data_IF_822504432059
#
_entry.id   IF_822504432059
#
_cell.length_a   1.000
_cell.length_b   1.000
_cell.length_c   1.000
_cell.angle_alpha   90.00
_cell.angle_beta   90.00
_cell.angle_gamma   90.00
#
_symmetry.space_group_name_H-M   'P 1'
#
loop_
_entity.id
_entity.type
_entity.pdbx_description
1 polymer ?
#
# COMPACT_ATOMS: atom_id res chain seq x y z
N UNK A 1 -2.90 -18.97 0.88
CA UNK A 1 -3.32 -17.69 1.22
C UNK A 1 -3.89 -17.33 2.57
N UNK A 2 -3.40 -18.47 3.58
CA UNK A 2 -3.45 -18.30 4.87
C UNK A 2 -2.29 -17.56 5.37
N UNK A 3 -1.32 -18.29 4.76
CA UNK A 3 0.28 -17.64 5.67
C UNK A 3 0.24 -16.38 5.07
N UNK A 4 -0.47 -15.87 3.45
CA UNK A 4 0.09 -14.49 2.75
C UNK A 4 -0.98 -13.27 3.79
N UNK A 5 -1.98 -14.10 4.42
CA UNK A 5 -2.45 -13.03 5.26
C UNK A 5 -2.10 -12.80 6.80
N UNK A 6 -1.17 -13.39 7.16
CA UNK A 6 -0.84 -13.44 8.81
C UNK A 6 0.47 -12.42 8.37
N UNK A 7 0.97 -12.28 7.46
CA UNK A 7 1.78 -11.52 7.09
C UNK A 7 1.47 -9.75 7.16
N UNK A 8 0.31 -9.57 6.80
CA UNK A 8 -0.33 -8.00 6.85
C UNK A 8 -0.79 -7.33 8.30
N UNK A 9 -0.92 -8.06 9.19
CA UNK A 9 -1.72 -7.30 10.52
C UNK A 9 -1.04 -7.04 10.85
N UNK A 10 0.44 -7.11 11.73
CA UNK A 10 1.24 -6.26 12.41
C UNK A 10 2.64 -5.29 12.09
N UNK A 11 2.39 -5.31 10.76
CA UNK A 11 3.69 -4.97 9.77
C UNK A 11 3.17 -3.12 8.78
N UNK A 12 2.21 -3.10 9.85
CA UNK A 12 1.56 -1.75 8.93
C UNK A 12 0.93 -0.41 10.27
N UNK A 13 1.43 0.72 10.17
CA UNK A 13 0.43 1.65 11.57
C UNK A 13 -0.33 2.89 10.35
N UNK A 14 -1.33 3.27 10.42
CA UNK A 14 -1.79 4.43 9.96
C UNK A 14 -1.47 5.51 10.93
N UNK A 15 -0.31 6.49 9.85
CA UNK A 15 0.01 7.52 10.82
C UNK A 15 -0.89 8.99 10.78
N UNK A 16 -1.95 9.07 10.23
CA UNK A 16 -2.97 10.28 9.84
C UNK A 16 -4.41 9.35 10.18
N UNK A 17 -5.43 10.06 10.89
CA UNK A 17 -6.95 9.53 10.75
C UNK A 17 -7.69 9.35 9.37
N UNK A 18 -8.44 8.67 9.59
CA UNK A 18 -9.24 8.54 8.14
C UNK A 18 -9.76 10.22 7.38
N UNK A 19 -10.16 10.91 8.48
CA UNK A 19 -10.29 12.33 8.33
C UNK A 19 -9.31 13.03 7.71
N UNK A 20 -7.70 12.55 7.88
CA UNK A 20 -6.96 13.21 6.98
C UNK A 20 -6.67 12.94 5.44
N UNK A 21 -6.66 11.50 5.47
CA UNK A 21 -6.85 10.83 4.34
C UNK A 21 -7.77 11.43 3.12
N UNK A 22 -9.49 11.22 4.22
CA UNK A 22 -10.14 11.76 2.99
C UNK A 22 -10.46 13.33 2.42
N UNK A 23 -9.62 14.01 3.30
CA UNK A 23 -10.06 15.50 3.12
C UNK A 23 -8.43 15.39 2.55
N UNK A 24 -7.52 15.14 1.98
CA UNK A 24 -6.55 14.99 1.53
C UNK A 24 -6.59 14.42 -0.10
N UNK A 25 -7.05 13.29 -0.38
CA UNK A 25 -7.43 12.89 -1.06
C UNK A 25 -8.79 13.06 -2.04
N UNK A 26 -9.54 14.36 -1.08
CA UNK A 26 -10.69 15.10 -1.85
C UNK A 26 -10.07 16.04 -2.62
N UNK A 27 -9.10 16.31 -2.22
CA UNK A 27 -8.35 17.60 -3.46
C UNK A 27 -7.12 16.58 -4.76
N UNK A 28 -6.93 15.17 -4.75
CA UNK A 28 -5.98 14.80 -5.77
C UNK A 28 -7.04 14.65 -6.60
N UNK A 29 -6.57 14.45 -7.72
CA UNK A 29 -7.23 13.92 -9.03
C UNK A 29 -7.63 12.74 -9.07
N UNK A 30 -8.92 11.94 -9.30
CA UNK A 30 -9.27 11.15 -9.01
C UNK A 30 -8.97 9.76 -9.76
N UNK A 31 -8.29 10.45 -10.76
CA UNK A 31 -7.89 9.23 -11.45
C UNK A 31 -6.73 8.83 -11.46
N UNK A 32 -5.79 9.25 -10.70
CA UNK A 32 -4.70 8.56 -10.36
C UNK A 32 -4.23 7.75 -9.67
N UNK A 33 -3.18 6.67 -9.97
CA UNK A 33 -3.11 5.53 -8.52
C UNK A 33 -1.79 6.10 -8.52
N UNK A 34 -1.17 5.43 -6.97
CA UNK A 34 0.08 5.34 -6.30
C UNK A 34 0.59 4.69 -6.08
N UNK A 35 1.48 3.87 -6.86
CA UNK A 35 2.18 2.55 -7.32
C UNK A 35 3.77 2.94 -6.78
N UNK A 36 4.31 2.55 -6.11
CA UNK A 36 5.68 2.66 -6.37
C UNK A 36 6.77 1.38 -7.58
N UNK A 37 7.58 1.72 -8.28
CA UNK A 37 7.84 0.89 -9.15
C UNK A 37 8.83 1.18 -9.84
N UNK A 38 9.26 0.01 -10.52
CA UNK A 38 10.47 0.25 -11.22
C UNK A 38 10.72 -0.69 -12.74
N UNK A 39 11.28 -0.94 -13.54
CA UNK A 39 12.07 -1.57 -14.35
C UNK A 39 13.31 -2.18 -14.44
N UNK A 40 13.66 -1.97 -13.53
CA UNK A 40 15.45 -2.77 -12.86
C UNK A 40 14.77 -3.24 -11.84
N UNK A 41 14.65 -4.84 -12.34
CA UNK A 41 14.06 -6.15 -11.47
C UNK A 41 15.41 -6.49 -11.27
N UNK A 42 16.49 -6.56 -11.90
CA UNK A 42 17.52 -7.21 -11.55
C UNK A 42 17.62 -8.48 -11.01
N UNK A 43 18.04 -8.96 -9.85
CA UNK A 43 17.84 -10.40 -9.39
C UNK A 43 16.54 -10.89 -9.11
N UNK A 44 15.79 -9.94 -9.35
CA UNK A 44 14.11 -10.72 -9.24
C UNK A 44 13.34 -10.97 -10.38
N UNK A 45 14.15 -10.80 -11.46
CA UNK A 45 14.21 -11.47 -12.97
C UNK A 45 14.14 -13.22 -12.61
N UNK A 46 15.61 -13.33 -12.75
CA UNK A 46 15.88 -14.85 -12.34
C UNK A 46 15.13 -15.67 -10.85
N UNK A 47 14.90 -14.79 -10.02
CA UNK A 47 14.28 -15.89 -8.61
C UNK A 47 13.31 -15.72 -8.36
N UNK A 48 12.96 -14.83 -9.47
CA UNK A 48 10.80 -14.20 -9.10
C UNK A 48 10.11 -14.76 -10.36
N UNK A 49 10.43 -13.82 -11.27
CA UNK A 49 9.84 -13.56 -12.60
C UNK A 49 9.93 -15.58 -13.25
N UNK A 50 11.11 -15.53 -13.69
CA UNK A 50 11.21 -17.01 -14.31
C UNK A 50 11.01 -17.95 -13.69
N UNK A 51 10.83 -18.25 -12.12
CA UNK A 51 10.64 -19.30 -11.54
C UNK A 51 9.28 -19.57 -12.02
N UNK A 52 8.90 -20.87 -12.17
CA UNK A 52 7.30 -21.25 -11.72
C UNK A 52 6.55 -21.70 -10.76
N UNK A 53 5.80 -20.96 -10.02
CA UNK A 53 5.56 -21.58 -8.63
C UNK A 53 4.32 -22.25 -9.07
N UNK A 54 3.96 -23.19 -8.17
CA UNK A 54 2.63 -24.21 -8.46
C UNK A 54 2.44 -24.23 -7.17
N UNK A 55 0.84 -23.48 -6.71
CA UNK A 55 0.22 -23.79 -5.80
C UNK A 55 -0.53 -25.16 -5.50
N UNK A 56 -0.40 -25.75 -4.44
CA UNK A 56 -0.94 -27.24 -4.65
C UNK A 56 -2.19 -26.80 -3.98
N UNK A 57 -2.21 -26.03 -3.01
CA UNK A 57 -4.02 -25.85 -2.46
C UNK A 57 -5.45 -25.83 -3.84
N UNK A 58 -4.77 -24.87 -4.88
CA UNK A 58 -5.65 -24.80 -5.97
C UNK A 58 -6.06 -26.31 -6.77
N UNK A 59 -5.31 -26.92 -6.89
CA UNK A 59 -5.38 -28.41 -7.43
C UNK A 59 -5.71 -29.35 -6.56
N UNK A 60 -5.39 -29.56 -5.55
CA UNK A 60 -5.90 -30.60 -4.02
C UNK A 60 -6.34 -30.01 -2.86
N UNK A 61 -7.78 -29.86 -3.28
CA UNK A 61 -8.00 -29.33 -1.52
C UNK A 61 -7.52 -30.42 -0.60
N UNK A 62 -7.02 -29.52 0.61
CA UNK A 62 -6.23 -29.97 1.55
C UNK A 62 -5.18 -29.78 2.41
N UNK A 63 -4.04 -29.40 0.87
CA UNK A 63 -2.98 -29.54 0.93
C UNK A 63 -2.51 -27.21 0.74
N UNK A 64 -1.79 -27.16 1.48
CA UNK A 64 -1.36 -25.44 1.94
C UNK A 64 -0.34 -25.50 1.65
N UNK A 65 0.71 -26.23 0.17
CA UNK A 65 2.12 -26.46 0.17
C UNK A 65 2.00 -26.04 -1.70
N UNK A 66 3.35 -24.65 -1.32
CA UNK A 66 3.37 -24.19 -2.88
C UNK A 66 4.93 -25.06 -2.78
N UNK A 67 5.16 -24.97 -4.38
CA UNK A 67 6.57 -25.38 -4.53
C UNK A 67 7.14 -24.89 -5.95
N UNK A 68 8.44 -24.68 -5.96
CA UNK A 68 8.74 -24.22 -6.85
C UNK A 68 9.32 -25.55 -8.47
N UNK A 69 8.79 -25.61 -9.54
CA UNK A 69 9.23 -26.19 -10.50
C UNK A 69 10.76 -26.51 -10.97
N UNK A 70 11.34 -27.55 -11.35
CA UNK A 70 12.43 -27.41 -11.24
C UNK A 70 12.86 -26.75 -12.61
N UNK A 71 12.09 -26.47 -13.90
CA UNK A 71 12.17 -25.33 -14.98
C UNK A 71 12.00 -24.20 -14.95
N UNK A 72 12.73 -23.61 -15.11
CA UNK A 72 12.64 -21.65 -15.55
C UNK A 72 11.78 -21.55 -16.94
N UNK A 73 10.94 -20.30 -16.80
CA UNK A 73 10.67 -20.03 -18.42
C UNK A 73 11.01 -18.84 -18.67
N UNK A 74 11.37 -18.56 -20.13
CA UNK A 74 11.85 -17.59 -20.37
C UNK A 74 10.81 -16.11 -19.54
N UNK A 75 11.41 -15.19 -19.91
CA UNK A 75 10.76 -13.24 -19.29
C UNK A 75 10.11 -13.41 -20.92
N UNK A 76 8.85 -13.15 -20.64
CA UNK A 76 8.16 -13.12 -22.06
C UNK A 76 8.57 -11.67 -22.39
N UNK A 77 8.44 -11.14 -24.26
CA UNK A 77 8.76 -10.37 -24.59
C UNK A 77 7.57 -9.30 -24.78
N UNK A 78 6.49 -9.87 -25.10
CA UNK A 78 5.39 -9.73 -25.02
C UNK A 78 4.80 -8.08 -23.81
N UNK A 79 5.36 -8.27 -22.99
CA UNK A 79 5.41 -6.69 -22.04
C UNK A 79 6.55 -6.88 -21.30
N UNK A 80 6.87 -5.53 -20.80
CA UNK A 80 7.43 -5.68 -19.99
C UNK A 80 6.85 -5.43 -18.53
N UNK A 81 8.35 -6.33 -17.45
CA UNK A 81 8.03 -6.05 -16.06
C UNK A 81 8.50 -5.19 -15.50
N UNK A 82 7.57 -4.95 -14.24
CA UNK A 82 7.89 -4.26 -13.45
C UNK A 82 7.39 -4.35 -11.52
N UNK A 83 8.38 -3.90 -10.77
CA UNK A 83 8.27 -4.54 -9.61
C UNK A 83 7.94 -2.83 -8.56
N UNK A 84 7.82 -3.32 -7.39
CA UNK A 84 7.93 -2.63 -6.40
C UNK A 84 6.83 -3.14 -4.85
N UNK A 85 6.46 -1.90 -4.02
CA UNK A 85 5.73 -1.71 -3.20
C UNK A 85 4.78 -2.39 -3.23
N UNK A 86 4.48 -3.90 -2.60
CA UNK A 86 2.67 -4.40 -2.96
C UNK A 86 2.04 -3.95 -2.13
N UNK A 87 1.99 -2.28 -1.33
CA UNK A 87 0.76 -1.62 -0.67
C UNK A 87 0.94 -0.71 -2.30
N UNK A 88 -0.47 -0.35 -2.69
CA UNK A 88 -0.63 0.00 -3.99
C UNK A 88 -1.95 1.10 -3.57
N UNK A 89 -2.13 2.22 -4.03
CA UNK A 89 -3.45 2.89 -4.08
C UNK A 89 -3.52 3.23 -5.42
N UNK A 90 -5.36 2.59 -5.46
CA UNK A 90 -5.69 2.24 -6.76
C UNK A 90 -6.72 3.15 -7.11
N UNK A 91 -6.86 3.98 -8.43
CA UNK A 91 -8.43 4.37 -9.09
C UNK A 91 -9.35 3.42 -9.42
N UNK A 92 -10.86 3.77 -8.95
CA UNK A 92 -11.62 2.76 -9.60
C UNK A 92 -11.56 2.04 -10.91
N UNK A 93 -11.06 2.90 -12.08
CA UNK A 93 -11.35 2.61 -13.52
C UNK A 93 -10.25 1.69 -13.50
N UNK A 94 -9.03 1.84 -13.22
CA UNK A 94 -7.84 1.21 -13.43
C UNK A 94 -8.49 -0.34 -12.76
N UNK A 95 -9.13 -0.58 -11.63
CA UNK A 95 -9.44 -1.51 -11.00
C UNK A 95 -10.40 -2.22 -12.27
N UNK A 96 -11.26 -1.47 -12.63
CA UNK A 96 -12.39 -1.99 -13.53
C UNK A 96 -11.77 -2.01 -14.88
N UNK A 97 -10.48 -1.63 -15.25
CA UNK A 97 -9.55 -1.96 -16.56
C UNK A 97 -8.92 -3.69 -16.03
N UNK A 98 -8.77 -3.30 -14.81
CA UNK A 98 -7.82 -5.10 -14.31
C UNK A 98 -8.70 -5.74 -14.38
N UNK A 99 -10.48 -5.76 -14.29
CA UNK A 99 -11.47 -7.05 -14.09
C UNK A 99 -11.88 -7.21 -15.89
N UNK A 100 -12.15 -6.35 -15.93
CA UNK A 100 -13.09 -5.99 -17.30
C UNK A 100 -11.88 -5.63 -18.81
N UNK A 101 -10.64 -5.29 -18.37
CA UNK A 101 -10.06 -4.48 -19.68
C UNK A 101 -10.11 -5.96 -21.20
N UNK A 102 -10.75 -4.82 -21.96
CA UNK A 102 -10.79 -5.87 -23.72
C UNK A 102 -9.74 -6.64 -23.97
N UNK A 103 -8.49 -5.40 -23.91
CA UNK A 103 -7.31 -5.85 -24.53
C UNK A 103 -6.51 -6.92 -24.08
N UNK A 104 -7.08 -7.66 -23.26
CA UNK A 104 -6.71 -9.00 -22.49
C UNK A 104 -5.12 -9.11 -21.61
N UNK A 105 -4.64 -7.63 -21.76
CA UNK A 105 -3.29 -7.35 -21.07
C UNK A 105 -3.44 -7.60 -19.59
N UNK A 106 -4.69 -7.50 -18.71
CA UNK A 106 -4.59 -7.73 -17.14
C UNK A 106 -4.86 -8.87 -17.26
N UNK A 107 -5.57 -10.02 -18.40
CA UNK A 107 -5.82 -11.35 -17.56
C UNK A 107 -4.46 -12.11 -18.15
N UNK A 108 -3.77 -11.92 -19.47
CA UNK A 108 -2.89 -12.17 -19.56
C UNK A 108 -1.38 -12.16 -18.67
N UNK A 109 -1.50 -11.13 -18.25
CA UNK A 109 -0.71 -10.57 -16.96
C UNK A 109 -1.15 -11.44 -15.66
N UNK A 110 -2.14 -11.53 -15.84
CA UNK A 110 -2.91 -12.23 -14.24
C UNK A 110 -2.92 -14.13 -14.38
N UNK A 111 -2.60 -14.63 -15.27
CA UNK A 111 -2.66 -15.97 -15.70
C UNK A 111 -0.80 -15.95 -15.76
N UNK A 112 -0.02 -15.17 -16.07
CA UNK A 112 1.36 -14.92 -15.81
C UNK A 112 1.52 -15.08 -14.12
N UNK A 113 1.09 -14.35 -13.21
CA UNK A 113 1.47 -13.72 -12.37
C UNK A 113 0.44 -15.17 -11.15
N UNK A 114 -0.08 -15.50 -11.47
CA UNK A 114 -0.34 -16.77 -10.79
C UNK A 114 0.51 -17.92 -10.37
N UNK A 115 1.68 -17.97 -11.37
CA UNK A 115 2.66 -18.80 -10.76
C UNK A 115 3.74 -18.07 -10.85
N UNK A 116 4.20 -17.03 -9.93
CA UNK A 116 5.11 -16.09 -9.79
C UNK A 116 5.22 -15.70 -8.15
N UNK A 117 6.41 -15.69 -7.61
CA UNK A 117 6.37 -15.24 -6.27
C UNK A 117 6.20 -14.07 -6.22
N UNK A 118 5.55 -13.81 -4.82
CA UNK A 118 5.58 -12.81 -4.66
C UNK A 118 4.67 -11.39 -5.58
N UNK A 119 3.53 -12.46 -6.31
CA UNK A 119 2.59 -11.89 -7.38
C UNK A 119 2.09 -10.31 -6.95
N UNK A 120 2.01 -10.03 -5.95
CA UNK A 120 1.60 -8.82 -5.41
C UNK A 120 2.74 -7.36 -5.42
N UNK A 121 4.05 -7.63 -5.64
CA UNK A 121 4.97 -7.10 -6.37
C UNK A 121 5.42 -6.27 -7.41
N UNK A 122 4.39 -7.44 -8.39
CA UNK A 122 4.75 -6.60 -9.82
C UNK A 122 3.46 -6.74 -10.77
N UNK A 123 2.62 -7.59 -10.39
CA UNK A 123 0.70 -7.45 -11.12
C UNK A 123 0.82 -6.10 -11.41
N UNK A 124 0.00 -5.27 -10.69
CA UNK A 124 -0.80 -3.94 -10.16
C UNK A 124 0.52 -3.15 -11.06
N UNK A 125 1.90 -3.05 -10.92
CA UNK A 125 3.00 -2.62 -11.76
C UNK A 125 2.78 -2.60 -13.25
N UNK A 126 3.03 -4.28 -13.57
CA UNK A 126 3.27 -4.31 -14.67
C UNK A 126 1.74 -4.20 -15.78
N UNK A 127 0.57 -4.10 -15.18
CA UNK A 127 -0.66 -3.48 -15.89
C UNK A 127 -0.61 -2.18 -16.10
N UNK A 128 -0.36 -1.25 -14.71
CA UNK A 128 -0.59 -0.12 -14.97
C UNK A 128 0.87 0.53 -15.93
N UNK A 129 1.62 0.08 -15.85
CA UNK A 129 2.93 1.03 -17.44
C UNK A 129 2.90 0.28 -18.24
N UNK A 130 2.42 -1.00 -18.78
CA UNK A 130 2.06 -1.86 -20.15
C UNK A 130 0.60 -1.04 -20.62
N UNK A 131 -0.15 0.02 -19.60
CA UNK A 131 -1.06 0.31 -20.34
C UNK A 131 -1.23 1.75 -20.40
N UNK A 132 -2.26 2.47 -20.97
CA UNK A 132 -2.54 3.74 -20.76
C UNK A 132 -2.23 4.38 -19.62
N UNK A 133 -2.85 4.07 -18.28
CA UNK A 133 -2.87 3.88 -17.10
C UNK A 133 -1.32 4.32 -16.33
N UNK A 134 -0.07 4.29 -17.23
CA UNK A 134 1.08 4.88 -17.08
C UNK A 134 1.41 6.31 -16.77
N UNK A 135 0.24 7.26 -17.66
CA UNK A 135 0.33 8.66 -17.74
C UNK A 135 -0.51 8.75 -16.42
N UNK A 136 -1.04 8.15 -15.53
CA UNK A 136 -2.05 8.40 -14.20
C UNK A 136 -1.18 7.22 -12.69
N UNK A 137 -0.24 7.12 -13.35
CA UNK A 137 0.49 6.36 -12.25
C UNK A 137 1.81 7.33 -11.29
N UNK A 138 1.11 7.44 -10.01
CA UNK A 138 2.43 8.62 -9.56
C UNK A 138 3.20 7.40 -8.87
N UNK A 139 4.93 7.31 -9.13
CA UNK A 139 5.91 6.51 -8.49
C UNK A 139 6.10 6.86 -7.36
N UNK A 140 5.15 6.85 -6.08
CA UNK A 140 5.32 6.25 -4.81
C UNK A 140 4.55 5.66 -4.02
N UNK A 141 4.36 4.93 -2.78
CA UNK A 141 3.42 4.19 -2.28
C UNK A 141 3.05 4.76 -1.13
N UNK A 142 3.31 5.87 -0.80
CA UNK A 142 2.94 6.78 0.61
C UNK A 142 3.34 6.59 1.98
N UNK A 143 4.39 5.63 1.89
CA UNK A 143 4.64 4.80 3.34
C UNK A 143 6.34 5.42 3.62
N UNK A 144 6.45 5.91 4.96
CA UNK A 144 7.75 5.85 5.52
C UNK A 144 8.51 4.40 5.86
N UNK A 145 9.70 4.29 5.17
CA UNK A 145 10.55 2.63 5.42
C UNK A 145 11.71 3.52 5.52
N UNK A 146 12.73 2.86 6.22
CA UNK A 146 14.19 2.89 6.29
C UNK A 146 14.62 1.91 6.47
N UNK A 147 15.86 1.91 4.90
CA UNK A 147 16.63 0.59 4.35
C UNK A 147 17.99 0.99 4.75
N UNK A 148 18.54 -0.51 4.55
CA UNK A 148 19.76 0.08 4.37
C UNK A 148 20.73 0.49 3.09
N UNK A 149 21.75 0.83 3.07
CA UNK A 149 22.57 0.99 1.84
C UNK A 149 23.71 0.09 1.83
N UNK A 150 23.75 -1.00 1.15
CA UNK A 150 22.48 -1.02 -0.25
C UNK A 150 21.53 -1.71 0.48
N UNK A 151 19.93 -1.56 -0.26
CA UNK A 151 18.75 -2.24 0.45
C UNK A 151 18.92 -3.51 0.59
N UNK A 152 18.57 -4.03 1.97
CA UNK A 152 18.34 -5.72 1.76
C UNK A 152 16.54 -6.20 1.19
N UNK A 153 16.56 -7.45 1.85
CA UNK A 153 15.29 -8.05 1.24
C UNK A 153 14.19 -7.22 1.89
N UNK A 154 14.12 -6.77 2.97
CA UNK A 154 12.81 -6.36 3.72
C UNK A 154 13.51 -4.79 4.55
N UNK A 155 12.65 -3.46 4.64
CA UNK A 155 13.31 -2.52 5.43
C UNK A 155 13.40 -2.87 6.98
N UNK A 156 14.06 -1.54 7.81
CA UNK A 156 14.37 -1.77 9.32
C UNK A 156 12.72 -2.03 9.94
N UNK A 157 12.99 -2.54 10.99
CA UNK A 157 11.62 -2.13 12.05
C UNK A 157 12.22 -0.72 12.87
N UNK A 158 11.16 -0.10 12.67
CA UNK A 158 10.87 1.26 13.09
C UNK A 158 10.57 1.38 14.66
N UNK A 159 10.80 2.09 15.18
CA UNK A 159 11.00 2.07 16.65
C UNK A 159 10.96 3.75 16.99
N UNK A 160 11.20 3.88 18.48
CA UNK A 160 10.67 5.14 19.26
C UNK A 160 11.69 6.33 18.67
N UNK A 161 13.01 6.54 18.50
CA UNK A 161 14.00 6.93 17.76
C UNK A 161 13.51 7.28 16.44
N UNK A 162 12.55 6.98 15.56
CA UNK A 162 11.89 7.05 14.08
C UNK A 162 10.76 7.86 14.16
N UNK A 163 10.94 8.15 15.75
CA UNK A 163 9.27 9.33 15.90
C UNK A 163 9.63 10.70 14.98
N UNK A 164 10.14 11.03 15.03
CA UNK A 164 10.59 12.70 14.83
C UNK A 164 10.57 12.99 13.37
N UNK A 165 11.17 11.82 12.96
CA UNK A 165 11.35 11.79 11.02
C UNK A 165 10.35 11.60 10.89
N UNK A 166 9.67 10.20 11.41
CA UNK A 166 7.99 9.83 10.57
C UNK A 166 7.28 10.44 10.63
N UNK A 167 6.95 11.67 11.75
CA UNK A 167 6.31 12.43 12.38
C UNK A 167 6.04 13.52 11.07
N UNK A 168 7.91 13.87 10.52
CA UNK A 168 7.93 14.82 10.10
C UNK A 168 7.95 14.74 8.46
N UNK A 169 8.11 13.11 7.89
CA UNK A 169 8.13 12.93 6.34
C UNK A 169 6.93 13.54 5.98
N UNK A 170 5.54 13.40 6.72
CA UNK A 170 3.94 13.96 6.01
C UNK A 170 3.37 12.83 5.59
N UNK A 171 4.27 11.44 4.57
CA UNK A 171 3.09 10.13 5.24
C UNK A 171 2.12 9.80 5.47
N UNK A 172 0.95 9.21 4.92
CA UNK A 172 0.10 8.69 6.22
C UNK A 172 0.50 7.23 6.43
N UNK A 173 1.22 6.82 6.10
CA UNK A 173 1.89 5.22 6.33
C UNK A 173 3.00 4.87 7.10
N UNK A 174 3.33 3.85 8.08
CA UNK A 174 4.77 3.37 7.91
C UNK A 174 4.59 1.88 8.21
N UNK A 175 5.99 1.48 7.84
CA UNK A 175 6.26 0.03 7.74
C UNK A 175 7.49 -0.34 8.22
N UNK A 176 8.33 -1.51 8.96
CA UNK A 176 7.89 -2.26 9.50
C UNK A 176 8.06 -1.70 11.42
N UNK A 177 6.97 -2.40 12.10
CA UNK A 177 6.91 -2.58 13.35
C UNK A 177 6.80 -3.77 13.95
N UNK A 178 7.51 -4.07 14.83
CA UNK A 178 7.14 -5.46 15.73
C UNK A 178 6.28 -5.12 16.58
N UNK A 179 5.95 -6.37 16.69
CA UNK A 179 4.16 -6.52 17.79
C UNK A 179 5.06 -6.22 19.24
N UNK A 180 3.98 -5.59 19.76
CA UNK A 180 3.86 -4.68 20.65
C UNK A 180 4.96 -3.39 20.75
N UNK A 181 5.34 -2.77 20.13
CA UNK A 181 6.18 -1.89 20.03
C UNK A 181 5.75 -0.39 20.43
N UNK A 182 6.63 -0.03 21.51
CA UNK A 182 6.52 1.43 22.32
C UNK A 182 6.02 2.51 21.35
N UNK A 183 6.60 2.80 19.65
CA UNK A 183 6.88 3.39 19.26
C UNK A 183 5.04 3.71 18.50
N UNK A 184 4.15 2.45 18.31
CA UNK A 184 2.72 2.34 17.98
C UNK A 184 1.87 2.97 19.07
N UNK A 185 2.43 2.87 20.38
CA UNK A 185 1.51 3.49 21.46
C UNK A 185 1.54 4.82 21.49
N UNK A 186 2.99 5.64 21.16
CA UNK A 186 3.34 6.74 21.07
C UNK A 186 2.37 7.84 19.70
N UNK A 187 1.99 6.68 18.74
CA UNK A 187 1.46 7.20 17.45
C UNK A 187 -0.28 7.62 17.64
N UNK A 188 -0.59 6.29 18.48
CA UNK A 188 -1.85 6.38 19.35
C UNK A 188 -2.24 7.66 20.07
N UNK A 189 -1.20 7.83 21.16
CA UNK A 189 -1.49 8.58 21.73
C UNK A 189 -1.35 10.03 21.30
N UNK A 190 -0.13 10.50 20.40
CA UNK A 190 -0.13 12.00 19.94
C UNK A 190 -0.51 12.37 18.45
N UNK A 191 -0.64 11.28 18.00
CA UNK A 191 -1.22 11.76 16.09
C UNK A 191 -2.77 10.70 15.92
N UNK A 192 -2.93 9.96 16.50
CA UNK A 192 -4.22 9.26 16.01
C UNK A 192 -5.45 9.68 17.46
N UNK A 193 -5.12 9.50 18.32
CA UNK A 193 -5.70 10.75 19.67
C UNK A 193 -6.59 9.59 20.22
N UNK A 194 -6.01 8.19 20.17
CA UNK A 194 -6.91 7.03 20.21
C UNK A 194 -7.05 6.56 21.99
N UNK A 195 -7.72 7.35 22.90
CA UNK A 195 -7.17 6.88 24.31
C UNK A 195 -8.27 5.57 24.35
N UNK A 196 -8.08 4.72 25.51
CA UNK A 196 -8.46 3.85 26.23
C UNK A 196 -9.53 4.18 26.18
N UNK A 197 -10.18 4.99 26.28
CA UNK A 197 -11.68 4.99 27.44
C UNK A 197 -12.47 6.30 26.10
N UNK A 198 -11.94 6.76 24.70
CA UNK A 198 -12.76 7.61 24.07
C UNK A 198 -12.87 6.97 22.71
N UNK A 199 -14.38 6.96 22.06
CA UNK A 199 -14.66 5.91 21.15
C UNK A 199 -14.05 7.30 20.04
N UNK A 200 -13.14 5.86 19.28
CA UNK A 200 -12.32 6.39 18.17
C UNK A 200 -13.85 6.85 16.85
N UNK A 201 -12.98 8.31 16.47
CA UNK A 201 -14.69 8.51 15.14
C UNK A 201 -14.66 7.54 14.03
N UNK A 202 -16.23 7.17 13.56
CA UNK A 202 -15.99 5.87 12.40
C UNK A 202 -15.89 4.87 13.60
N UNK A 203 -16.45 4.57 14.61
CA UNK A 203 -16.31 3.54 15.89
C UNK A 203 -18.23 3.52 15.97
N UNK A 204 -19.04 2.58 15.57
CA UNK A 204 -20.39 2.50 16.03
C UNK A 204 -20.32 2.85 17.62
N UNK A 205 -20.55 3.57 17.94
CA UNK A 205 -21.19 4.07 19.27
C UNK A 205 -21.87 2.99 19.94
N UNK A 206 -21.56 2.12 20.92
CA UNK A 206 -22.80 1.48 21.80
C UNK A 206 -22.52 1.96 22.95
N UNK A 207 -22.17 3.03 23.29
CA UNK A 207 -22.20 3.88 24.54
C UNK A 207 -23.86 3.74 25.32
N UNK A 208 -24.00 2.94 25.89
CA UNK A 208 -25.51 2.99 26.81
C UNK A 208 -25.71 4.32 27.61
N UNK A 209 -27.03 5.05 27.06
CA UNK A 209 -27.01 6.13 27.54
C UNK A 209 -27.13 6.54 28.92
N UNK A 210 -25.98 7.43 29.54
CA UNK A 210 -26.40 7.85 31.04
C UNK A 210 -27.48 8.75 31.16
N UNK A 211 -28.17 8.81 32.44
CA UNK A 211 -29.23 9.77 32.75
C UNK A 211 -28.94 11.25 32.47
N UNK A 212 -27.48 11.10 32.57
CA UNK A 212 -27.04 12.92 31.86
C UNK A 212 -26.40 13.22 31.40
N UNK A 213 -25.53 11.95 30.61
CA UNK A 213 -24.96 12.26 29.30
C UNK A 213 -25.06 11.14 28.12
N UNK A 214 -25.34 11.56 27.21
CA UNK A 214 -24.75 10.50 25.94
C UNK A 214 -23.75 10.37 25.57
N UNK A 215 -22.72 9.49 25.48
CA UNK A 215 -21.35 9.33 24.91
C UNK A 215 -21.63 9.68 23.37
N UNK A 216 -22.55 9.22 22.78
CA UNK A 216 -22.53 9.38 21.26
C UNK A 216 -22.62 10.51 21.15
N UNK A 217 -23.48 12.08 21.97
CA UNK A 217 -23.99 13.49 21.63
C UNK A 217 -22.12 13.86 21.70
N UNK A 218 -21.01 13.61 22.69
CA UNK A 218 -19.64 14.13 22.42
C UNK A 218 -19.00 13.85 20.97
N UNK A 219 -19.83 13.13 19.83
CA UNK A 219 -19.02 12.76 18.68
C UNK A 219 -19.66 14.01 17.71
N UNK A 220 -18.79 14.63 17.38
CA UNK A 220 -18.80 15.52 16.32
C UNK A 220 -19.60 14.91 14.76
N UNK A 221 -20.28 16.18 14.03
CA UNK A 221 -21.36 15.37 13.01
C UNK A 221 -20.72 14.58 12.50
N UNK A 222 -20.74 13.33 12.33
CA UNK A 222 -20.17 12.79 11.31
C UNK A 222 -19.96 12.68 9.87
N UNK A 223 -21.05 13.96 9.34
CA UNK A 223 -20.91 14.28 8.15
C UNK A 223 -19.82 15.11 7.92
N UNK A 224 -18.94 16.04 8.86
CA UNK A 224 -18.21 16.77 8.51
C UNK A 224 -16.64 16.43 8.76
N UNK A 225 -16.03 16.41 7.93
CA UNK A 225 -14.60 16.04 7.53
C UNK A 225 -13.34 16.66 8.24
N UNK A 226 -13.32 17.08 9.47
CA UNK A 226 -11.99 18.26 10.33
C UNK A 226 -11.07 17.46 10.00
N UNK A 227 -10.19 17.99 9.10
CA UNK A 227 -8.86 17.46 9.13
C UNK A 227 -7.77 18.14 10.13
N UNK A 228 -7.08 17.45 10.80
CA UNK A 228 -5.70 17.40 12.16
C UNK A 228 -4.69 17.95 11.07
N UNK A 229 -3.55 17.99 12.03
CA UNK A 229 -2.55 18.80 11.18
C UNK A 229 -1.64 17.85 10.71
N UNK A 230 -1.78 16.22 10.95
CA UNK A 230 -1.13 15.54 9.57
C UNK A 230 -1.63 15.80 8.31
N UNK A 231 -2.73 16.14 8.10
CA UNK A 231 -3.32 16.40 6.45
C UNK A 231 -2.92 17.73 5.93
N UNK A 232 -2.25 18.50 6.48
CA UNK A 232 -1.10 19.75 5.82
C UNK A 232 0.11 19.41 5.54
N UNK A 233 0.81 18.49 6.69
CA UNK A 233 1.84 17.71 6.24
C UNK A 233 1.74 16.97 5.07
N UNK A 234 0.48 16.05 4.76
CA UNK A 234 0.62 15.16 3.95
C UNK A 234 0.55 15.61 2.75
N UNK A 235 -0.80 16.84 2.80
CA UNK A 235 -0.99 17.47 1.44
C UNK A 235 0.29 18.05 0.80
N UNK A 236 1.37 18.67 1.66
CA UNK A 236 2.27 19.15 1.25
C UNK A 236 3.91 18.69 0.78
N UNK A 237 3.77 16.85 1.57
CA UNK A 237 4.39 16.10 0.52
C UNK A 237 3.65 15.22 -0.90
N UNK A 238 2.36 15.03 -0.78
CA UNK A 238 1.45 14.89 -2.00
C UNK A 238 1.85 15.84 -3.24
N UNK A 239 1.97 17.33 -2.76
CA UNK A 239 2.56 18.58 -4.19
C UNK A 239 3.59 18.11 -3.95
N UNK A 240 4.92 18.44 -3.21
CA UNK A 240 6.02 17.71 -3.68
C UNK A 240 6.37 16.68 -4.64
N UNK A 241 5.90 15.67 -4.55
CA UNK A 241 5.43 14.36 -5.19
C UNK A 241 4.81 14.81 -6.70
N UNK A 242 4.25 15.88 -6.57
CA UNK A 242 3.73 15.98 -7.89
C UNK A 242 4.22 17.02 -8.76
N UNK A 243 5.36 17.96 -8.07
CA UNK A 243 6.42 18.72 -8.46
C UNK A 243 7.56 17.39 -9.18
N UNK A 244 8.08 16.72 -8.50
CA UNK A 244 8.84 16.05 -8.60
C UNK A 244 8.67 14.78 -9.57
N UNK A 245 7.71 14.79 -10.01
CA UNK A 245 7.00 13.84 -11.01
C UNK A 245 6.95 14.77 -12.18
N UNK A 246 6.79 15.84 -12.27
CA UNK A 246 6.58 16.82 -13.46
C UNK A 246 8.16 17.21 -14.20
N UNK A 247 9.09 17.38 -12.97
CA UNK A 247 10.16 17.62 -13.25
C UNK A 247 11.10 16.03 -13.83
N UNK A 248 10.87 14.93 -13.34
CA UNK A 248 11.91 13.87 -13.39
C UNK A 248 10.82 13.59 -14.75
N UNK A 249 10.96 12.71 -15.66
CA UNK A 249 10.17 11.78 -16.84
C UNK A 249 9.81 10.42 -15.92
N UNK A 250 9.13 10.83 -14.69
CA UNK A 250 9.58 9.58 -14.01
C UNK A 250 8.00 8.41 -14.13
N UNK A 251 7.22 9.06 -15.13
CA UNK A 251 6.26 7.48 -15.53
C UNK A 251 7.18 6.46 -16.38
N UNK A 252 6.94 5.39 -15.71
CA UNK A 252 7.24 3.86 -16.26
C UNK A 252 7.91 4.22 -17.29
N UNK A 253 9.23 4.22 -17.18
CA UNK A 253 10.45 4.47 -17.90
C UNK A 253 10.59 2.51 -19.01
N UNK A 254 9.92 2.89 -19.72
CA UNK A 254 10.38 1.72 -20.90
C UNK A 254 11.78 1.28 -21.36
#
# INVERSE_FOLDING_TARGET
>A
LSGVLDFCAHDFSLLSLAADLIHVFSSVPRHLNFIDHTSDIGWKESQRVQPIIVDAGIYLAGRNQFFQATEKRDTPDGFKFFTGSPWVILNRRFIEYCVFGWDNLPRTLLMYFTNVMLPLEGYFHSVACNSDFRNFTVNDDLRYMVWDDPPQMEPHFLNVTHYDELVGSGVPFARKFKENEPLLDKIDDKILRRWYHRPVPGAWCTGRKRWFSDPCSQWSNVNIVRPGPQAEKFRKYINQIFEESKSSNNSCKQ
#
